data_IF_573644286891
#
_entry.id   IF_573644286891
#
_cell.length_a   1.000
_cell.length_b   1.000
_cell.length_c   1.000
_cell.angle_alpha   90.00
_cell.angle_beta   90.00
_cell.angle_gamma   90.00
#
_symmetry.space_group_name_H-M   'P 1'
#
loop_
_entity.id
_entity.type
_entity.pdbx_description
1 polymer ?
#
# COMPACT_ATOMS: atom_id res chain seq x y z
N UNK A 1 7.76 -10.49 46.11
CA UNK A 1 9.23 -10.58 46.80
C UNK A 1 10.04 -10.60 45.51
N UNK A 2 11.56 -9.46 45.24
CA UNK A 2 12.77 -9.68 44.95
C UNK A 2 12.56 -9.33 43.44
N UNK A 3 13.12 -8.57 42.83
CA UNK A 3 14.10 -7.29 43.28
C UNK A 3 14.28 -6.89 42.01
N UNK A 4 14.91 -5.38 42.38
CA UNK A 4 15.12 -4.01 41.60
C UNK A 4 16.35 -4.13 41.38
N UNK A 5 17.25 -3.76 40.20
CA UNK A 5 18.47 -3.95 39.93
C UNK A 5 18.38 -2.53 38.49
N UNK A 6 19.65 -1.70 39.09
CA UNK A 6 19.64 -0.42 37.53
C UNK A 6 21.14 -0.47 37.69
N UNK A 7 20.95 -1.04 36.18
CA UNK A 7 22.49 -1.18 35.61
C UNK A 7 22.63 0.24 34.93
N UNK A 8 23.84 1.37 35.71
CA UNK A 8 23.68 2.29 35.38
C UNK A 8 24.36 2.45 34.18
N UNK A 9 24.07 2.87 32.81
CA UNK A 9 24.73 2.78 31.64
C UNK A 9 25.81 4.28 31.27
N UNK A 10 26.77 4.32 31.57
CA UNK A 10 27.38 5.80 31.40
C UNK A 10 27.26 6.06 29.70
N UNK A 11 26.53 7.32 29.85
CA UNK A 11 26.29 7.89 28.14
C UNK A 11 27.80 8.72 27.62
N UNK A 12 28.89 8.44 27.43
CA UNK A 12 30.27 9.22 26.64
C UNK A 12 29.25 10.20 25.67
N UNK A 13 29.18 11.37 26.06
CA UNK A 13 28.52 12.17 24.74
C UNK A 13 29.73 12.99 23.67
N UNK A 14 29.83 12.17 23.18
CA UNK A 14 30.76 12.74 21.41
C UNK A 14 29.60 13.79 20.99
N UNK A 15 30.88 14.73 20.77
CA UNK A 15 29.88 16.20 20.23
C UNK A 15 30.11 16.20 18.35
N UNK A 16 29.46 15.70 17.78
CA UNK A 16 30.04 15.80 16.37
C UNK A 16 29.31 16.80 15.96
N UNK A 17 30.53 17.93 15.51
CA UNK A 17 30.37 19.01 14.39
C UNK A 17 29.00 18.79 13.20
N UNK A 18 27.81 19.43 13.11
CA UNK A 18 27.24 19.24 12.03
C UNK A 18 27.97 20.44 10.70
N UNK A 19 27.91 19.61 9.57
CA UNK A 19 28.43 20.35 8.85
C UNK A 19 27.05 20.70 7.99
N UNK A 20 26.56 22.23 7.52
CA UNK A 20 25.40 22.26 6.58
C UNK A 20 25.58 21.73 5.15
N UNK A 21 25.14 20.63 5.20
CA UNK A 21 25.48 20.08 3.49
C UNK A 21 23.66 20.51 3.18
N UNK A 22 24.23 21.46 2.32
CA UNK A 22 23.30 22.05 1.76
C UNK A 22 22.65 20.86 0.73
N UNK A 23 21.29 20.25 0.95
CA UNK A 23 20.38 19.37 0.32
C UNK A 23 19.74 19.99 -0.43
N UNK A 24 20.04 20.13 -1.92
CA UNK A 24 19.94 20.76 -3.05
C UNK A 24 18.32 20.02 -3.36
N UNK A 25 16.98 20.16 -3.18
CA UNK A 25 15.81 19.36 -3.39
C UNK A 25 15.99 18.55 -4.80
N UNK A 26 16.62 17.39 -5.06
CA UNK A 26 16.36 16.61 -5.68
C UNK A 26 14.94 16.22 -6.43
N UNK A 27 14.20 15.86 -7.42
CA UNK A 27 13.34 15.32 -7.68
C UNK A 27 13.08 13.54 -7.68
N UNK A 28 12.60 13.17 -7.22
CA UNK A 28 12.24 11.58 -6.84
C UNK A 28 12.57 11.09 -8.49
N UNK A 29 12.78 10.32 -9.21
CA UNK A 29 12.71 9.43 -10.39
C UNK A 29 11.44 8.82 -10.43
N UNK A 30 10.66 8.42 -11.37
CA UNK A 30 9.83 7.59 -11.54
C UNK A 30 9.95 5.91 -11.28
N UNK A 31 11.11 5.46 -10.94
CA UNK A 31 11.64 3.93 -10.59
C UNK A 31 11.14 4.13 -8.71
N UNK A 32 12.05 5.53 -8.26
CA UNK A 32 12.10 5.75 -6.61
C UNK A 32 10.72 5.49 -6.26
N UNK A 33 9.73 6.24 -7.42
CA UNK A 33 8.32 6.37 -7.01
C UNK A 33 7.53 5.21 -7.01
N UNK A 34 7.73 4.57 -7.66
CA UNK A 34 7.64 3.19 -8.31
C UNK A 34 7.69 1.87 -6.67
N UNK A 35 9.04 2.44 -6.90
CA UNK A 35 9.75 1.50 -5.09
C UNK A 35 8.68 1.92 -4.03
N UNK A 36 8.14 3.37 -3.79
CA UNK A 36 7.50 3.60 -2.50
C UNK A 36 6.09 3.69 -2.12
N UNK A 37 5.60 2.67 -3.92
CA UNK A 37 4.39 2.70 -3.92
C UNK A 37 4.23 1.44 -3.68
N UNK A 38 4.74 0.07 -3.93
CA UNK A 38 4.96 -1.21 -3.66
C UNK A 38 4.62 -1.25 -2.48
N UNK A 39 4.52 -1.00 -0.96
CA UNK A 39 3.89 -1.63 0.39
C UNK A 39 2.53 -1.39 0.26
N UNK A 40 1.83 -0.49 -0.64
CA UNK A 40 0.52 -0.21 -0.71
C UNK A 40 -0.16 -1.04 -1.50
N UNK A 41 0.43 -1.48 -2.62
CA UNK A 41 0.37 -2.38 -3.73
C UNK A 41 0.14 -3.86 -3.61
N UNK A 42 1.27 -4.07 -2.68
CA UNK A 42 1.08 -5.58 -2.06
C UNK A 42 -0.05 -5.75 -0.80
N UNK A 43 -0.28 -4.73 0.26
CA UNK A 43 -1.10 -4.80 0.95
C UNK A 43 -2.50 -4.89 0.12
N UNK A 44 -2.90 -4.30 -0.44
CA UNK A 44 -4.47 -3.97 -1.45
C UNK A 44 -4.23 -5.15 -2.30
N UNK A 45 -3.17 -5.72 -2.97
CA UNK A 45 -3.28 -7.66 -3.39
C UNK A 45 -3.41 -8.06 -2.70
N UNK A 46 -2.96 -8.49 -1.59
CA UNK A 46 -3.45 -9.32 -0.73
C UNK A 46 -4.90 -9.53 -0.16
N UNK A 47 -5.42 -8.46 0.32
CA UNK A 47 -6.68 -8.51 0.07
C UNK A 47 -8.09 -9.10 -0.50
N UNK A 48 -7.35 -8.25 -2.05
CA UNK A 48 -7.78 -8.99 -3.06
C UNK A 48 -7.83 -10.34 -3.32
N UNK A 49 -6.51 -11.41 -3.65
CA UNK A 49 -6.48 -12.51 -3.51
C UNK A 49 -7.19 -13.14 -2.07
N UNK A 50 -7.12 -12.84 -1.18
CA UNK A 50 -8.00 -13.55 0.02
C UNK A 50 -9.32 -13.59 0.08
N UNK A 51 -9.68 -12.55 -1.11
CA UNK A 51 -10.86 -12.31 -1.28
C UNK A 51 -11.80 -12.69 -2.67
N UNK A 52 -11.11 -13.72 -3.38
CA UNK A 52 -11.30 -14.07 -4.84
C UNK A 52 -12.29 -15.90 -4.68
N UNK A 53 -12.80 -15.72 -3.78
CA UNK A 53 -13.55 -17.23 -3.54
C UNK A 53 -14.67 -16.81 -4.17
N UNK A 54 -15.36 -17.81 -5.06
CA UNK A 54 -16.57 -18.05 -5.13
C UNK A 54 -16.78 -19.20 -5.66
N UNK A 55 -18.77 -19.26 -5.48
CA UNK A 55 -19.19 -20.46 -5.88
C UNK A 55 -20.26 -20.30 -7.21
N UNK A 56 -20.66 -19.12 -7.93
CA UNK A 56 -20.85 -18.69 -8.98
C UNK A 56 -20.65 -17.19 -9.24
N UNK A 57 -21.24 -16.95 -10.69
CA UNK A 57 -20.84 -15.72 -11.36
C UNK A 57 -21.65 -14.82 -10.47
N UNK A 58 -22.84 -14.87 -9.75
CA UNK A 58 -23.51 -13.53 -8.87
C UNK A 58 -23.11 -13.54 -7.50
N UNK A 59 -21.73 -14.07 -7.54
CA UNK A 59 -21.14 -14.03 -6.05
C UNK A 59 -19.70 -12.97 -6.35
N UNK A 60 -19.20 -13.03 -7.99
CA UNK A 60 -18.38 -12.30 -8.15
C UNK A 60 -18.65 -10.62 -8.24
N UNK A 61 -17.55 -9.45 -8.21
CA UNK A 61 -18.36 -8.08 -8.36
C UNK A 61 -17.24 -7.29 -9.04
N UNK A 62 -17.12 -6.40 -9.88
CA UNK A 62 -15.75 -5.52 -9.99
C UNK A 62 -15.70 -4.30 -9.26
N UNK A 63 -14.48 -4.14 -8.88
CA UNK A 63 -14.00 -3.02 -7.96
C UNK A 63 -12.77 -2.35 -8.51
N UNK A 64 -13.10 -1.11 -8.47
CA UNK A 64 -11.77 -0.15 -8.59
C UNK A 64 -10.75 -0.09 -8.21
N UNK A 65 -9.48 -0.44 -8.27
CA UNK A 65 -7.92 -0.54 -7.15
C UNK A 65 -7.43 0.62 -7.72
N UNK A 66 -7.77 1.32 -6.39
CA UNK A 66 -7.02 2.35 -6.01
C UNK A 66 -6.72 3.35 -4.85
N UNK A 67 -5.62 3.73 -4.78
CA UNK A 67 -5.09 4.55 -3.67
C UNK A 67 -4.48 6.72 -3.71
N UNK A 68 -4.30 6.50 -2.92
CA UNK A 68 -3.59 8.08 -2.80
C UNK A 68 -2.03 7.66 -3.40
N UNK A 69 -1.66 6.85 -3.68
CA UNK A 69 -0.37 6.49 -4.17
C UNK A 69 -0.04 5.53 -5.12
N UNK A 70 -0.97 4.87 -5.56
CA UNK A 70 -1.15 3.83 -6.99
C UNK A 70 -2.47 3.87 -7.46
N UNK A 71 -2.55 3.50 -9.15
CA UNK A 71 -3.66 2.96 -9.32
C UNK A 71 -3.69 1.46 -10.01
N UNK A 72 -4.45 0.52 -10.45
CA UNK A 72 -4.56 -0.41 -11.11
C UNK A 72 -5.81 -0.73 -11.63
N UNK A 73 -6.42 0.43 -11.89
CA UNK A 73 -8.30 0.08 -12.95
C UNK A 73 -9.11 -0.49 -11.94
N UNK A 74 -9.56 -1.74 -12.16
CA UNK A 74 -10.44 -2.96 -11.51
C UNK A 74 -9.67 -3.65 -11.57
N UNK A 75 -10.59 -4.90 -11.05
CA UNK A 75 -10.32 -6.23 -10.97
C UNK A 75 -11.66 -6.52 -10.35
N UNK A 76 -12.04 -8.37 -10.26
CA UNK A 76 -13.08 -8.79 -10.26
C UNK A 76 -12.34 -9.67 -8.35
N UNK A 77 -13.73 -9.58 -6.97
CA UNK A 77 -13.34 -10.13 -6.28
C UNK A 77 -14.73 -10.46 -5.65
N UNK A 78 -14.95 -11.72 -5.10
CA UNK A 78 -16.17 -12.09 -4.04
C UNK A 78 -16.93 -10.55 -3.82
N UNK A 79 -18.30 -11.16 -3.23
CA UNK A 79 -18.87 -9.30 -3.09
C UNK A 79 -18.91 -9.54 -1.12
N UNK A 80 -18.52 -10.87 -0.94
CA UNK A 80 -18.58 -10.75 0.85
C UNK A 80 -17.25 -9.91 1.22
N UNK A 81 -16.43 -10.09 0.17
CA UNK A 81 -15.03 -9.60 0.52
C UNK A 81 -14.64 -7.68 0.40
N UNK A 82 -16.06 -7.03 -0.11
CA UNK A 82 -15.92 -5.72 -0.41
C UNK A 82 -14.97 -5.50 0.51
N UNK A 83 -15.96 -5.23 1.97
CA UNK A 83 -15.38 -4.44 2.91
C UNK A 83 -13.73 -4.54 3.38
N UNK A 84 -13.25 -5.63 3.32
CA UNK A 84 -12.21 -6.21 3.38
C UNK A 84 -11.08 -5.59 2.74
N UNK A 85 -10.92 -5.57 1.46
CA UNK A 85 -10.59 -4.71 0.47
C UNK A 85 -10.71 -3.05 0.25
N UNK A 86 -11.76 -2.39 0.84
CA UNK A 86 -12.07 -1.37 0.87
C UNK A 86 -11.20 -0.66 1.94
N UNK A 87 -10.94 -1.59 3.17
CA UNK A 87 -10.23 -1.37 4.46
C UNK A 87 -8.82 -1.32 3.83
N UNK A 88 -8.86 -2.19 3.50
CA UNK A 88 -7.05 -2.62 3.07
C UNK A 88 -6.54 -1.72 1.96
N UNK A 89 -7.51 -0.99 0.80
CA UNK A 89 -7.46 0.46 0.58
C UNK A 89 -7.20 2.09 1.16
N UNK A 90 -8.40 1.80 2.12
CA UNK A 90 -7.68 3.08 3.08
C UNK A 90 -6.61 2.85 3.80
N UNK A 91 -6.68 1.99 4.30
CA UNK A 91 -5.23 1.68 5.31
C UNK A 91 -3.93 1.67 4.71
N UNK A 92 -4.14 1.01 3.13
CA UNK A 92 -2.68 1.37 2.53
C UNK A 92 -2.07 3.02 1.88
N UNK A 93 -4.15 3.97 1.92
CA UNK A 93 -3.69 5.39 1.83
C UNK A 93 -3.18 6.11 2.72
N UNK A 94 -3.55 5.45 4.28
CA UNK A 94 -2.89 6.33 5.22
C UNK A 94 -1.73 5.58 5.68
N UNK A 95 -1.29 4.75 5.33
CA UNK A 95 -0.17 4.63 6.57
C UNK A 95 1.05 4.33 5.69
N UNK A 96 0.76 3.85 4.10
CA UNK A 96 1.80 3.80 3.33
C UNK A 96 1.74 4.98 2.32
N UNK A 97 1.16 5.70 1.61
CA UNK A 97 1.06 6.60 0.65
C UNK A 97 1.65 7.58 1.45
N UNK A 98 1.80 7.92 2.51
CA UNK A 98 2.39 9.09 3.14
C UNK A 98 4.09 9.51 2.53
N UNK A 99 4.61 8.10 3.00
CA UNK A 99 5.76 8.26 2.16
C UNK A 99 6.19 8.54 1.03
N UNK A 100 5.32 8.04 -0.25
CA UNK A 100 5.48 8.35 -1.32
C UNK A 100 5.17 9.99 -2.05
N UNK A 101 3.80 11.05 -1.17
CA UNK A 101 3.75 11.94 -0.71
C UNK A 101 4.77 12.71 -0.05
N UNK A 102 5.74 12.61 0.82
CA UNK A 102 6.79 13.25 1.44
C UNK A 102 7.62 13.28 0.67
N UNK A 103 8.36 11.99 0.07
CA UNK A 103 9.19 12.08 -1.52
C UNK A 103 8.74 12.76 -2.47
N UNK A 104 8.19 13.26 -2.11
CA UNK A 104 7.19 14.78 -3.64
C UNK A 104 7.25 13.63 -4.65
N UNK A 105 6.49 12.47 -4.67
CA UNK A 105 5.78 11.52 -5.87
C UNK A 105 4.57 12.33 -6.51
N UNK A 106 4.22 11.92 -7.50
CA UNK A 106 2.82 11.95 -7.88
C UNK A 106 2.72 11.06 -8.45
N UNK A 107 1.33 10.03 -8.58
CA UNK A 107 0.37 9.73 -8.61
C UNK A 107 -0.15 9.71 -10.56
N UNK A 108 0.75 9.30 -11.46
CA UNK A 108 0.64 9.13 -12.86
C UNK A 108 -0.60 7.92 -13.18
N UNK A 109 -1.76 8.23 -13.35
CA UNK A 109 -2.64 7.92 -13.43
C UNK A 109 -2.99 6.75 -14.96
N UNK A 110 -2.53 5.63 -15.59
CA UNK A 110 -3.20 5.65 -17.31
C UNK A 110 -4.24 5.37 -17.36
N UNK A 111 -4.61 5.51 -18.64
CA UNK A 111 -5.80 4.89 -19.63
C UNK A 111 -6.32 3.20 -18.67
N UNK A 112 -7.71 3.45 -17.94
CA UNK A 112 -8.22 1.89 -17.93
C UNK A 112 -8.68 1.97 -18.99
N UNK A 113 -8.34 0.33 -19.58
CA UNK A 113 -10.19 -0.76 -20.47
C UNK A 113 -11.29 -0.56 -19.40
N UNK A 114 -11.86 -0.26 -20.33
CA UNK A 114 -13.43 -0.34 -19.33
C UNK A 114 -14.18 -1.68 -18.86
N UNK A 115 -14.70 -1.82 -17.73
CA UNK A 115 -14.44 -3.44 -16.37
C UNK A 115 -15.37 -4.49 -17.55
N UNK A 116 -14.32 -5.53 -17.33
CA UNK A 116 -15.04 -7.03 -17.83
C UNK A 116 -16.27 -7.32 -17.04
N UNK A 117 -16.98 -7.68 -17.24
CA UNK A 117 -18.51 -8.33 -16.66
C UNK A 117 -17.34 -9.30 -15.40
N UNK A 118 -17.74 -9.76 -14.14
CA UNK A 118 -16.73 -10.34 -13.51
C UNK A 118 -17.36 -11.74 -13.11
N UNK A 119 -16.49 -13.17 -13.52
CA UNK A 119 -17.66 -14.41 -13.71
C UNK A 119 -16.43 -15.28 -12.46
N UNK A 120 -17.48 -16.38 -12.25
CA UNK A 120 -16.60 -16.92 -11.02
C UNK A 120 -16.09 -18.35 -12.23
N UNK A 121 -14.86 -18.88 -12.53
CA UNK A 121 -14.31 -19.76 -12.73
C UNK A 121 -13.08 -20.35 -11.56
N UNK A 122 -13.35 -21.19 -11.64
CA UNK A 122 -12.31 -22.49 -10.98
C UNK A 122 -12.77 -22.54 -9.35
N UNK A 123 -13.68 -21.55 -9.18
CA UNK A 123 -13.57 -21.49 -7.93
C UNK A 123 -13.24 -19.57 -7.35
N UNK A 124 -12.71 -18.95 -8.36
CA UNK A 124 -12.17 -17.62 -7.98
C UNK A 124 -12.71 -16.48 -8.96
N UNK A 125 -13.04 -15.40 -8.48
CA UNK A 125 -13.58 -14.71 -9.42
C UNK A 125 -12.18 -13.73 -10.40
N UNK A 126 -12.70 -13.52 -12.02
CA UNK A 126 -11.48 -13.05 -12.81
C UNK A 126 -12.58 -12.41 -13.60
#
# INVERSE_FOLDING_TARGET
MRSLLPAALTFSLTVIACSPSGSEARTPTVTECGEQATPARDKVNAAIEANRTCSVDADCMTIEVRSTCFDACTTSIAKSGQAAVEQAMSSASQDECQAFAAAGCKLIIPPCMGPVPPVCREGKCS
#
